data_IF_762932382134
#
_entry.id   IF_762932382134
#
_cell.length_a   1.000
_cell.length_b   1.000
_cell.length_c   1.000
_cell.angle_alpha   90.00
_cell.angle_beta   90.00
_cell.angle_gamma   90.00
#
_symmetry.space_group_name_H-M   'P 1'
#
loop_
_entity.id
_entity.type
_entity.pdbx_description
1 polymer ?
#
# COMPACT_ATOMS: atom_id res chain seq x y z
N UNK A 1 -4.78 -10.90 12.24
CA UNK A 1 -4.10 -10.73 10.72
C UNK A 1 -2.79 -9.95 11.03
N UNK A 2 -1.87 -10.41 9.97
CA UNK A 2 -0.24 -10.17 10.01
C UNK A 2 0.01 -9.38 9.17
N UNK A 3 -0.54 -7.57 9.60
CA UNK A 3 0.06 -6.65 8.96
C UNK A 3 0.50 -5.42 9.75
N UNK A 4 1.61 -4.99 9.42
CA UNK A 4 1.78 -3.56 10.06
C UNK A 4 1.28 -2.06 9.40
N UNK A 5 0.15 -2.06 10.08
CA UNK A 5 -0.71 -0.82 9.68
C UNK A 5 0.31 0.55 10.24
N UNK A 6 0.83 0.79 11.18
CA UNK A 6 1.63 2.06 11.37
C UNK A 6 2.65 2.25 10.49
N UNK A 7 3.10 1.16 9.90
CA UNK A 7 4.29 0.79 9.10
C UNK A 7 3.66 1.54 7.71
N UNK A 8 2.52 0.87 7.38
CA UNK A 8 1.76 1.18 6.07
C UNK A 8 1.35 2.92 6.12
N UNK A 9 0.80 3.35 7.44
CA UNK A 9 0.53 4.76 7.77
C UNK A 9 1.34 5.35 6.86
N UNK A 10 2.58 5.33 7.87
CA UNK A 10 4.23 5.84 7.54
C UNK A 10 4.14 6.02 6.24
N UNK A 11 4.39 4.85 5.59
CA UNK A 11 4.86 4.67 4.42
C UNK A 11 3.79 5.88 3.50
N UNK A 12 2.72 6.08 3.34
CA UNK A 12 1.75 6.74 2.82
C UNK A 12 2.40 8.18 3.43
N UNK A 13 2.19 8.76 4.23
CA UNK A 13 2.66 9.70 5.24
C UNK A 13 3.71 9.90 4.06
N UNK A 14 5.27 9.37 4.13
CA UNK A 14 6.27 9.43 2.99
C UNK A 14 6.07 10.04 2.00
N UNK A 15 4.84 9.24 1.01
CA UNK A 15 4.63 9.51 -0.17
C UNK A 15 3.98 10.82 0.12
N UNK A 16 3.15 11.25 0.34
CA UNK A 16 2.61 12.75 0.77
C UNK A 16 3.83 13.35 0.55
N UNK A 17 4.80 13.34 2.03
CA UNK A 17 5.82 14.15 1.81
C UNK A 17 6.42 14.59 0.45
N UNK A 18 6.82 13.39 0.10
CA UNK A 18 7.71 13.77 -1.27
C UNK A 18 7.13 13.92 -2.48
N UNK A 19 5.41 14.39 -2.40
CA UNK A 19 4.50 14.73 -3.18
C UNK A 19 4.65 13.50 -4.95
N UNK A 20 4.36 12.55 -4.02
CA UNK A 20 3.92 11.60 -4.86
C UNK A 20 2.75 11.30 -6.05
N UNK A 21 2.97 11.94 -7.57
CA UNK A 21 1.67 12.22 -8.10
C UNK A 21 0.43 11.27 -8.41
N UNK A 22 -0.37 11.69 -8.08
CA UNK A 22 -1.54 10.95 -8.18
C UNK A 22 -1.64 9.52 -7.32
N UNK A 23 -1.75 9.89 -6.06
CA UNK A 23 -1.14 9.00 -5.02
C UNK A 23 -3.18 8.86 -4.67
N UNK A 24 -3.59 7.64 -5.19
CA UNK A 24 -4.84 6.56 -4.93
C UNK A 24 -4.08 5.57 -4.03
N UNK A 25 -5.26 4.63 -4.12
CA UNK A 25 -5.76 3.00 -3.40
C UNK A 25 -4.40 2.47 -4.15
N UNK A 26 -4.93 1.97 -5.80
CA UNK A 26 -4.51 1.44 -6.41
C UNK A 26 -3.00 1.42 -6.10
N UNK A 27 -2.74 3.17 -6.62
CA UNK A 27 -1.45 3.29 -6.77
C UNK A 27 -0.34 2.82 -5.48
N UNK A 28 -0.63 3.28 -4.04
CA UNK A 28 -0.92 2.58 -2.99
C UNK A 28 0.06 1.37 -2.73
N UNK A 29 -1.17 0.44 -3.60
CA UNK A 29 -0.83 -1.00 -3.32
C UNK A 29 -0.34 -1.59 -3.90
N UNK A 30 0.35 -0.97 -5.16
CA UNK A 30 1.64 -0.61 -6.21
C UNK A 30 3.24 -1.04 -5.42
N UNK A 31 2.97 0.06 -5.32
CA UNK A 31 4.19 0.88 -4.34
C UNK A 31 4.60 0.01 -3.09
N UNK A 32 3.29 -0.15 -2.40
CA UNK A 32 3.89 -1.31 -1.11
C UNK A 32 4.12 -2.28 -1.99
N UNK A 33 3.60 -3.02 -2.58
CA UNK A 33 4.49 -4.22 -3.26
C UNK A 33 5.55 -4.33 -4.10
N UNK A 34 5.78 -3.12 -4.05
CA UNK A 34 7.59 -2.91 -4.74
C UNK A 34 8.39 -2.83 -3.78
N UNK A 35 7.74 -2.20 -2.49
CA UNK A 35 8.65 -1.45 -1.25
C UNK A 35 9.30 -3.42 -0.53
N UNK A 36 7.91 -3.92 -0.23
CA UNK A 36 8.06 -5.24 0.14
C UNK A 36 8.80 -6.59 -0.75
N UNK A 37 8.73 -6.27 -1.66
CA UNK A 37 9.39 -6.76 -2.61
C UNK A 37 10.90 -6.96 -2.90
N UNK A 38 11.47 -5.31 -3.01
CA UNK A 38 12.36 -4.83 -2.71
C UNK A 38 13.04 -5.44 -1.36
N UNK A 39 12.39 -5.50 -0.42
CA UNK A 39 12.98 -5.03 1.14
C UNK A 39 13.31 -6.86 1.55
N UNK A 40 12.10 -7.70 0.70
CA UNK A 40 12.54 -9.14 0.83
C UNK A 40 13.68 -9.71 -0.02
N UNK A 41 13.99 -9.26 -1.14
CA UNK A 41 14.91 -9.54 -1.93
C UNK A 41 16.11 -9.72 -1.31
N UNK A 42 16.57 -8.18 -1.31
CA UNK A 42 17.90 -7.84 -0.65
C UNK A 42 18.18 -7.81 1.33
N UNK A 43 17.10 -7.60 1.91
CA UNK A 43 17.11 -8.20 3.28
C UNK A 43 16.62 -9.16 3.94
N UNK A 44 15.72 -10.11 3.42
CA UNK A 44 15.38 -11.33 3.34
C UNK A 44 14.04 -11.04 4.79
N UNK A 45 13.52 -10.01 4.61
CA UNK A 45 11.99 -9.91 5.28
C UNK A 45 11.10 -8.49 4.31
N UNK A 46 9.93 -8.40 4.65
CA UNK A 46 8.58 -7.78 4.66
C UNK A 46 8.77 -6.10 5.12
N UNK A 47 8.82 -5.58 4.86
CA UNK A 47 7.91 -4.38 5.94
C UNK A 47 6.85 -4.26 6.71
N UNK A 48 6.04 -4.27 5.20
CA UNK A 48 4.55 -3.89 6.06
C UNK A 48 4.14 -5.42 6.58
N UNK A 49 4.42 -6.76 6.19
CA UNK A 49 3.95 -7.97 6.53
C UNK A 49 3.04 -8.27 5.86
N UNK A 50 2.42 -7.86 4.85
CA UNK A 50 1.11 -8.05 3.96
C UNK A 50 1.50 -9.12 2.73
N UNK A 51 0.76 -10.04 2.44
CA UNK A 51 0.89 -11.47 1.28
C UNK A 51 0.24 -10.42 0.03
N UNK A 52 0.76 -10.93 -1.10
CA UNK A 52 0.78 -10.54 -1.93
C UNK A 52 0.71 -11.30 -3.29
N UNK A 53 -0.63 -11.56 -3.78
CA UNK A 53 -1.18 -12.57 -4.90
C UNK A 53 -1.27 -12.16 -6.14
N UNK A 54 -1.01 -12.70 -7.51
CA UNK A 54 -1.19 -12.19 -8.88
C UNK A 54 -2.53 -11.98 -8.96
N UNK A 55 -2.98 -10.76 -9.10
CA UNK A 55 -4.16 -10.88 -10.13
C UNK A 55 -4.14 -10.37 -12.02
N UNK A 56 -5.24 -9.83 -12.06
CA UNK A 56 -4.90 -9.54 -13.94
C UNK A 56 -4.47 -8.53 -14.24
N UNK A 57 -4.52 -7.37 -13.25
CA UNK A 57 -4.13 -5.86 -13.13
C UNK A 57 -2.98 -5.75 -12.54
N UNK A 58 -2.26 -6.18 -11.57
CA UNK A 58 -1.33 -5.80 -10.72
C UNK A 58 -1.12 -6.59 -9.66
N UNK A 59 -0.08 -6.86 -8.80
CA UNK A 59 -0.12 -7.77 -7.65
C UNK A 59 -0.86 -7.18 -6.22
N UNK A 60 -1.84 -7.81 -5.82
CA UNK A 60 -2.82 -7.55 -5.00
C UNK A 60 -2.66 -8.17 -3.51
N UNK A 61 -2.81 -6.94 -2.63
CA UNK A 61 -2.65 -7.10 -1.31
C UNK A 61 -2.93 -8.26 -0.82
N UNK A 62 -3.03 -8.69 0.24
CA UNK A 62 -4.50 -9.56 0.88
C UNK A 62 -5.37 -9.00 1.79
N UNK A 63 -4.53 -7.79 2.38
CA UNK A 63 -5.14 -7.15 3.91
C UNK A 63 -5.31 -6.21 3.21
N UNK A 64 -4.57 -5.24 3.09
CA UNK A 64 -4.98 -4.20 2.55
C UNK A 64 -5.80 -3.96 1.78
N UNK A 65 -5.77 -4.38 0.72
CA UNK A 65 -6.84 -4.36 -0.69
C UNK A 65 -8.16 -4.80 0.13
N UNK A 66 -8.53 -5.41 0.86
CA UNK A 66 -9.69 -5.40 1.45
C UNK A 66 -10.54 -4.28 2.64
N UNK A 67 -9.38 -3.93 3.00
CA UNK A 67 -9.21 -2.87 4.12
C UNK A 67 -9.62 -1.47 3.07
N UNK A 68 -9.21 -1.29 2.05
CA UNK A 68 -9.29 -0.23 1.11
C UNK A 68 -10.97 -0.45 0.20
N UNK A 69 -11.55 -1.45 0.07
CA UNK A 69 -12.65 -2.28 -0.27
C UNK A 69 -13.53 -1.69 0.59
N UNK A 70 -13.71 -2.24 1.88
CA UNK A 70 -14.45 -2.22 3.09
C UNK A 70 -14.67 -0.25 3.19
N UNK A 71 -13.53 0.45 3.62
CA UNK A 71 -13.66 1.78 3.84
C UNK A 71 -14.12 2.42 1.80
N UNK A 72 -13.62 2.25 0.74
CA UNK A 72 -14.56 2.94 -0.63
C UNK A 72 -16.23 2.48 -0.50
N UNK A 73 -16.38 1.67 -0.41
CA UNK A 73 -17.87 0.99 -0.40
C UNK A 73 -18.63 1.10 1.15
N UNK A 74 -18.30 2.08 2.50
CA UNK A 74 -18.40 2.44 3.65
C UNK A 74 -19.11 1.19 4.15
N UNK A 75 -18.77 -0.17 4.16
CA UNK A 75 -19.08 -1.46 4.43
C UNK A 75 -19.16 -1.19 5.64
N UNK A 76 -20.77 -1.62 6.55
CA UNK A 76 -21.04 -1.95 7.96
C UNK A 76 -20.53 -2.89 8.22
N UNK A 77 -19.34 -3.20 9.26
CA UNK A 77 -18.71 -4.13 10.08
C UNK A 77 -19.43 -4.21 11.63
N UNK A 78 -19.57 -5.86 11.68
CA UNK A 78 -19.83 -6.36 13.09
C UNK A 78 -18.62 -5.51 14.15
N UNK A 79 -19.73 -5.44 15.26
CA UNK A 79 -18.18 -4.38 16.45
C UNK A 79 -17.33 -5.53 16.75
N UNK A 80 -16.91 -6.44 16.72
CA UNK A 80 -15.87 -8.02 16.92
C UNK A 80 -15.20 -7.73 15.75
N UNK A 81 -15.11 -6.78 14.86
CA UNK A 81 -14.22 -7.49 13.46
C UNK A 81 -12.80 -6.88 13.54
N UNK A 82 -12.12 -7.76 13.31
CA UNK A 82 -10.64 -7.18 13.66
C UNK A 82 -10.21 -6.26 12.57
N UNK A 83 -10.77 -6.41 11.59
CA UNK A 83 -10.58 -4.80 10.69
C UNK A 83 -10.89 -3.54 10.74
N UNK A 84 -11.91 -3.46 11.49
CA UNK A 84 -12.42 -2.24 12.10
C UNK A 84 -11.08 -1.61 12.84
N UNK A 85 -10.13 -2.30 13.51
CA UNK A 85 -9.33 -2.19 14.52
C UNK A 85 -7.70 -1.64 13.62
N UNK A 86 -7.90 -2.38 12.61
CA UNK A 86 -7.02 -2.03 11.66
C UNK A 86 -7.34 -0.61 10.49
N UNK A 87 -8.25 -0.35 10.62
CA UNK A 87 -8.99 0.83 9.83
C UNK A 87 -9.16 1.80 11.06
N UNK A 88 -9.40 1.55 11.48
CA UNK A 88 -8.97 2.73 12.99
C UNK A 88 -8.03 3.04 13.10
N UNK A 89 -6.73 1.95 13.10
CA UNK A 89 -4.98 2.23 13.17
C UNK A 89 -4.77 3.03 11.90
N UNK A 90 -5.48 3.05 11.18
CA UNK A 90 -4.75 3.58 9.42
C UNK A 90 -5.16 5.34 9.77
N UNK A 91 -6.93 5.14 10.08
CA UNK A 91 -7.34 6.60 10.87
C UNK A 91 -6.82 7.55 11.42
N UNK A 92 -6.00 6.69 12.70
CA UNK A 92 -5.31 7.45 13.39
C UNK A 92 -4.25 7.90 13.02
N UNK A 93 -3.84 7.93 11.75
CA UNK A 93 -2.47 9.37 10.60
C UNK A 93 -2.76 9.27 9.94
N UNK A 94 -4.29 8.96 9.02
CA UNK A 94 -4.26 9.83 8.05
C UNK A 94 -5.96 9.93 7.71
N UNK A 95 -6.60 11.19 6.91
CA UNK A 95 -7.56 11.32 6.57
C UNK A 95 -7.96 10.83 4.95
N UNK A 96 -9.00 10.19 4.82
CA UNK A 96 -9.09 9.21 3.94
C UNK A 96 -10.76 9.58 2.94
N UNK A 97 -10.71 10.54 2.07
CA UNK A 97 -11.88 10.82 0.85
C UNK A 97 -12.20 9.79 0.08
N UNK A 98 -13.36 9.45 0.13
CA UNK A 98 -13.95 8.73 -0.59
C UNK A 98 -14.11 9.62 -2.23
N UNK A 99 -13.77 9.05 -3.22
CA UNK A 99 -14.62 10.00 -3.95
C UNK A 99 -14.52 8.60 -5.19
N UNK A 100 -16.08 9.22 -5.29
CA UNK A 100 -17.21 8.74 -6.57
C UNK A 100 -17.07 9.03 -8.02
N UNK A 101 -16.45 7.81 -8.77
CA UNK A 101 -16.33 8.64 -10.59
C UNK A 101 -17.46 7.45 -10.80
N UNK A 102 -17.78 8.30 -12.48
CA UNK A 102 -18.82 7.57 -13.29
C UNK A 102 -18.33 6.16 -13.14
N UNK A 103 -17.56 5.47 -13.10
CA UNK A 103 -17.45 3.99 -13.31
C UNK A 103 -16.66 3.09 -12.45
N UNK A 104 -16.05 3.91 -11.47
CA UNK A 104 -15.17 3.16 -10.49
C UNK A 104 -15.08 3.95 -9.11
N UNK A 105 -14.83 3.80 -7.70
CA UNK A 105 -14.66 4.14 -6.52
C UNK A 105 -12.98 4.53 -6.25
N UNK A 106 -12.47 5.65 -6.25
CA UNK A 106 -11.16 5.96 -5.74
C UNK A 106 -10.88 6.36 -4.06
N UNK A 107 -9.73 6.03 -3.38
CA UNK A 107 -9.73 7.24 -2.26
C UNK A 107 -8.29 7.62 -2.36
N UNK A 108 -8.45 8.74 -1.74
CA UNK A 108 -7.61 10.09 -1.42
C UNK A 108 -7.05 10.29 -0.15
N UNK A 109 -5.82 10.05 -0.26
CA UNK A 109 -5.19 10.14 1.29
C UNK A 109 -4.77 11.51 1.58
N UNK A 110 -4.88 11.71 2.73
CA UNK A 110 -4.44 13.39 3.41
C UNK A 110 -3.76 13.01 4.76
N UNK A 111 -3.01 13.81 5.16
CA UNK A 111 -2.51 13.48 6.22
C UNK A 111 -2.97 14.47 6.94
N UNK A 112 -3.14 14.01 8.36
CA UNK A 112 -3.89 15.12 9.46
C UNK A 112 -2.87 16.04 9.88
N UNK A 113 -3.72 17.03 10.45
CA UNK A 113 -2.19 17.90 10.61
C UNK A 113 -1.61 17.65 11.40
N UNK A 114 -1.66 16.94 12.51
CA UNK A 114 -0.87 17.09 13.79
C UNK A 114 -0.12 15.61 13.69
N UNK A 115 -0.12 15.03 12.14
CA UNK A 115 1.09 13.74 11.93
C UNK A 115 1.82 14.26 10.83
N UNK A 116 3.03 13.56 11.00
CA UNK A 116 4.29 13.73 10.37
C UNK A 116 4.69 12.31 9.59
N UNK A 117 5.49 12.35 8.96
CA UNK A 117 5.93 11.18 8.55
C UNK A 117 7.16 11.00 9.57
N UNK A 118 7.11 9.95 10.44
CA UNK A 118 8.07 9.58 11.38
C UNK A 118 9.03 8.46 10.96
N UNK A 119 10.18 8.75 11.00
CA UNK A 119 11.40 7.83 10.10
C UNK A 119 11.62 7.15 11.17
N UNK A 120 11.37 7.14 12.60
CA UNK A 120 11.72 6.61 13.43
C UNK A 120 11.20 5.13 13.76
N UNK A 121 9.97 5.08 13.08
CA UNK A 121 9.21 3.64 12.70
C UNK A 121 9.97 2.70 12.02
N UNK A 122 11.04 3.26 11.08
CA UNK A 122 11.60 1.87 10.61
C UNK A 122 13.33 1.91 10.91
N UNK A 123 13.58 0.81 10.64
CA UNK A 123 15.17 0.59 10.56
C UNK A 123 15.72 1.56 9.24
N UNK A 124 17.53 1.70 9.51
CA UNK A 124 17.94 1.94 7.98
C UNK A 124 17.93 1.08 6.69
N UNK A 125 17.72 0.35 6.92
CA UNK A 125 17.71 -0.28 5.78
C UNK A 125 16.02 -0.70 5.02
N UNK A 126 15.38 -0.21 5.81
CA UNK A 126 13.41 -0.15 5.94
C UNK A 126 13.86 0.96 4.88
N UNK A 127 14.50 2.21 5.61
CA UNK A 127 14.16 3.64 4.75
C UNK A 127 14.94 3.67 3.64
N UNK A 128 15.88 3.18 3.28
CA UNK A 128 16.55 2.91 1.93
C UNK A 128 16.13 2.54 1.09
N UNK A 129 15.20 1.71 1.37
CA UNK A 129 14.23 0.76 0.39
C UNK A 129 12.95 1.70 0.03
N UNK A 130 12.54 1.70 1.13
CA UNK A 130 11.04 2.97 0.82
C UNK A 130 11.64 4.44 -0.07
N UNK A 131 12.93 5.00 0.55
CA UNK A 131 12.95 6.21 -0.21
C UNK A 131 13.38 5.80 -1.79
N UNK A 132 14.30 4.70 -1.77
CA UNK A 132 14.54 4.19 -3.33
C UNK A 132 13.42 3.80 -4.32
N UNK A 133 12.56 3.16 -4.05
CA UNK A 133 11.13 2.97 -4.42
C UNK A 133 10.37 4.34 -5.05
N UNK A 134 9.89 5.01 -3.75
CA UNK A 134 9.45 6.05 -3.72
C UNK A 134 9.89 7.19 -4.70
N UNK A 135 11.51 7.40 -4.42
CA UNK A 135 12.18 8.24 -5.84
C UNK A 135 12.39 7.89 -6.73
N UNK A 136 12.16 6.52 -7.08
CA UNK A 136 12.10 5.90 -8.64
C UNK A 136 10.37 6.02 -9.14
N UNK A 137 9.90 6.20 -8.78
CA UNK A 137 8.50 5.53 -9.10
C UNK A 137 7.58 6.93 -8.59
N UNK A 138 7.91 8.34 -8.09
CA UNK A 138 7.29 9.11 -7.76
C UNK A 138 6.43 9.69 -9.02
N UNK A 139 6.48 9.64 -10.11
CA UNK A 139 6.22 10.36 -11.29
C UNK A 139 5.03 9.08 -12.07
N UNK A 140 5.53 8.28 -11.79
CA UNK A 140 4.70 7.01 -12.42
C UNK A 140 3.12 6.93 -12.18
N UNK A 141 2.37 6.86 -13.15
CA UNK A 141 1.22 6.46 -13.16
C UNK A 141 1.20 5.12 -12.41
N UNK A 142 -0.13 5.03 -11.97
CA UNK A 142 -0.53 3.28 -12.07
C UNK A 142 -0.47 2.34 -12.56
N UNK A 143 -1.18 2.24 -13.75
CA UNK A 143 -1.21 1.87 -15.08
C UNK A 143 0.68 1.46 -15.11
N UNK A 144 1.79 2.36 -15.39
CA UNK A 144 2.80 2.18 -15.71
C UNK A 144 3.33 1.42 -14.54
N UNK A 145 2.80 1.94 -13.02
CA UNK A 145 3.85 1.27 -12.22
C UNK A 145 3.41 -0.74 -12.47
N UNK A 146 1.77 -1.20 -12.40
CA UNK A 146 1.77 -2.24 -12.92
C UNK A 146 2.30 -2.89 -13.97
N UNK A 147 2.64 -2.32 -14.99
CA UNK A 147 3.76 -2.46 -16.07
C UNK A 147 4.88 -3.14 -15.48
N UNK A 148 5.92 -2.34 -14.54
CA UNK A 148 6.92 -2.79 -13.80
C UNK A 148 6.69 -3.87 -13.08
N UNK A 149 5.67 -4.07 -12.17
CA UNK A 149 5.44 -5.23 -11.54
C UNK A 149 5.54 -6.53 -12.34
N UNK A 150 5.17 -6.50 -13.96
CA UNK A 150 4.97 -7.64 -14.81
C UNK A 150 5.66 -7.77 -15.10
N UNK A 151 6.87 -6.69 -14.98
CA UNK A 151 8.48 -7.43 -15.79
C UNK A 151 9.25 -8.42 -14.79
N UNK A 152 8.78 -8.39 -13.50
CA UNK A 152 9.37 -9.16 -12.56
C UNK A 152 8.99 -10.90 -13.15
N UNK A 153 10.14 -11.34 -13.05
CA UNK A 153 10.01 -12.90 -13.23
C UNK A 153 9.03 -13.45 -12.29
N UNK A 154 9.13 -13.43 -10.92
CA UNK A 154 8.21 -13.98 -9.75
C UNK A 154 6.91 -13.96 -10.25
N UNK A 155 6.11 -12.50 -10.54
CA UNK A 155 5.07 -11.74 -10.78
C UNK A 155 4.55 -12.65 -11.80
N UNK A 156 5.15 -13.00 -13.14
CA UNK A 156 5.14 -13.07 -14.05
C UNK A 156 4.95 -14.44 -14.48
N UNK A 157 5.38 -15.78 -13.40
CA UNK A 157 5.89 -16.78 -13.47
C UNK A 157 4.18 -17.39 -12.20
N UNK A 158 3.79 -16.54 -11.31
CA UNK A 158 3.00 -16.87 -10.61
C UNK A 158 1.47 -17.13 -10.95
N UNK A 159 0.86 -18.22 -11.16
CA UNK A 159 -0.48 -18.23 -11.70
C UNK A 159 -1.50 -17.40 -11.36
N UNK A 160 -2.52 -16.97 -11.71
CA UNK A 160 -3.66 -15.76 -11.20
C UNK A 160 -4.32 -16.46 -9.75
N UNK A 161 -4.03 -15.95 -8.82
CA UNK A 161 -4.70 -15.69 -7.76
C UNK A 161 -4.07 -16.85 -6.66
N UNK A 162 -2.81 -16.82 -6.80
CA UNK A 162 -1.52 -17.64 -6.13
C UNK A 162 -0.71 -16.61 -5.52
N UNK A 163 -0.13 -17.04 -4.52
CA UNK A 163 0.51 -16.16 -3.30
C UNK A 163 2.14 -15.50 -4.46
N UNK A 164 2.67 -14.52 -4.44
CA UNK A 164 3.61 -14.04 -4.87
C UNK A 164 4.93 -14.14 -3.94
N UNK A 165 4.59 -13.40 -2.90
CA UNK A 165 5.21 -12.96 -1.53
C UNK A 165 4.53 -12.69 -0.45
#
# INVERSE_FOLDING_TARGET
MNIDITKVANIILYMLHKQVKQLNDKKILIMLFLIDYNHLNFCGKKITNDKYKKSARYPEAMILSELFDIIANSEDLEEDDERIYLIQELFDYLDIEIKEKENFIELNFIKLPDEDFDESTFSKDEMKTIHKIVSLYKDFSSRNLANECFKIEEVRKTPKDEIII
#
